data_IF_311533068833
#
_entry.id   IF_311533068833
#
_cell.length_a   1.000
_cell.length_b   1.000
_cell.length_c   1.000
_cell.angle_alpha   90.00
_cell.angle_beta   90.00
_cell.angle_gamma   90.00
#
_symmetry.space_group_name_H-M   'P 1'
#
loop_
_entity.id
_entity.type
_entity.pdbx_description
1 polymer ?
#
# COMPACT_ATOMS: atom_id res chain seq x y z
N UNK A 1 14.92 21.49 16.19
CA UNK A 1 13.25 21.07 16.18
C UNK A 1 12.79 21.49 14.59
N UNK A 2 12.95 19.81 14.02
CA UNK A 2 12.17 19.83 12.82
C UNK A 2 10.73 20.14 12.47
N UNK A 3 10.29 20.48 11.51
CA UNK A 3 8.95 20.89 11.47
C UNK A 3 8.45 19.97 10.26
N UNK A 4 7.39 19.88 10.04
CA UNK A 4 6.62 18.85 8.64
C UNK A 4 5.39 19.52 8.90
N UNK A 5 4.88 19.79 7.49
CA UNK A 5 3.65 20.24 6.83
C UNK A 5 2.53 19.23 7.12
N UNK A 6 1.37 19.77 7.31
CA UNK A 6 0.55 18.77 6.95
C UNK A 6 0.19 18.39 5.64
N UNK A 7 0.59 18.69 5.29
CA UNK A 7 0.15 18.81 3.32
C UNK A 7 1.16 17.43 2.83
N UNK A 8 2.65 17.72 3.72
CA UNK A 8 3.88 16.67 3.32
C UNK A 8 3.44 15.08 4.01
N UNK A 9 2.30 15.28 4.91
CA UNK A 9 1.57 14.09 5.44
C UNK A 9 0.52 13.66 4.36
N UNK A 10 -0.15 14.35 4.39
CA UNK A 10 -1.42 13.92 3.53
C UNK A 10 -0.65 13.53 1.91
N UNK A 11 0.06 14.05 1.49
CA UNK A 11 0.97 13.41 0.37
C UNK A 11 1.15 12.14 0.36
N UNK A 12 2.34 12.01 1.93
CA UNK A 12 2.85 10.97 1.70
C UNK A 12 2.23 9.33 1.89
N UNK A 13 0.78 9.79 3.40
CA UNK A 13 -0.20 9.57 3.36
C UNK A 13 -1.13 8.38 1.96
N UNK A 14 -1.31 9.12 1.24
CA UNK A 14 -1.63 8.84 -0.24
C UNK A 14 -1.72 8.14 -1.02
N UNK A 15 -0.32 8.76 -1.40
CA UNK A 15 1.11 7.51 -1.83
C UNK A 15 1.57 5.78 -1.05
N UNK A 16 1.42 6.23 0.26
CA UNK A 16 1.67 5.03 1.08
C UNK A 16 0.38 3.84 0.88
N UNK A 17 -0.57 5.19 0.89
CA UNK A 17 -1.91 3.51 0.78
C UNK A 17 -2.34 3.29 -0.51
N UNK A 18 -1.95 3.84 -1.54
CA UNK A 18 -1.97 3.27 -3.56
C UNK A 18 -0.69 2.49 -3.22
N UNK A 19 0.62 2.18 -2.77
CA UNK A 19 1.93 1.19 -2.53
C UNK A 19 1.22 -0.01 -1.93
N UNK A 20 0.49 0.19 -0.64
CA UNK A 20 -0.01 -0.67 0.19
C UNK A 20 -0.50 -1.69 -0.51
N UNK A 21 -2.19 -1.42 -1.47
CA UNK A 21 -2.70 -2.04 -1.95
C UNK A 21 -2.46 -2.38 -3.60
N UNK A 22 -1.42 -1.74 -3.79
CA UNK A 22 -0.81 -2.35 -5.29
C UNK A 22 -0.11 -3.31 -5.23
N UNK A 23 1.27 -3.36 -4.31
CA UNK A 23 2.58 -3.79 -3.96
C UNK A 23 2.72 -4.75 -2.75
N UNK A 24 3.14 -5.95 -2.67
CA UNK A 24 3.64 -6.57 -1.69
C UNK A 24 5.16 -5.80 -1.04
N UNK A 25 5.50 -5.85 -0.23
CA UNK A 25 7.12 -5.84 0.78
C UNK A 25 7.60 -6.65 -0.10
N UNK A 26 8.81 -6.35 0.18
CA UNK A 26 10.09 -7.14 -0.52
C UNK A 26 9.92 -8.46 0.14
N UNK A 27 9.90 -8.27 1.67
CA UNK A 27 10.77 -9.85 2.50
C UNK A 27 8.76 -10.51 1.93
N UNK A 28 8.05 -9.96 2.06
CA UNK A 28 6.60 -10.88 2.14
C UNK A 28 6.67 -11.30 0.43
N UNK A 29 7.09 -10.61 -0.52
CA UNK A 29 7.10 -11.05 -1.73
C UNK A 29 7.76 -12.25 -2.26
N UNK A 30 9.28 -12.06 -1.49
CA UNK A 30 10.48 -13.09 -1.16
C UNK A 30 9.76 -14.09 -0.62
N UNK A 31 9.37 -14.09 0.20
CA UNK A 31 8.12 -15.09 1.06
C UNK A 31 7.83 -15.90 -0.04
N UNK A 32 6.63 -15.43 -0.60
CA UNK A 32 6.18 -15.99 -1.18
C UNK A 32 6.92 -16.73 -2.80
N UNK A 33 7.61 -16.21 -3.07
CA UNK A 33 8.89 -16.91 -4.55
C UNK A 33 9.08 -17.63 -4.25
N UNK A 34 10.02 -17.88 -2.75
CA UNK A 34 10.49 -18.85 -2.13
C UNK A 34 9.65 -20.34 -2.09
N UNK A 35 8.15 -19.91 -1.30
CA UNK A 35 6.74 -21.12 -1.18
C UNK A 35 6.75 -21.69 -2.39
N UNK A 36 6.68 -20.57 -3.64
CA UNK A 36 6.28 -21.00 -4.96
C UNK A 36 7.75 -22.34 -5.78
N UNK A 37 8.67 -21.51 -5.43
CA UNK A 37 10.25 -22.93 -5.86
C UNK A 37 9.82 -23.78 -5.14
N UNK A 38 9.74 -23.68 -3.71
CA UNK A 38 9.40 -25.30 -2.89
C UNK A 38 8.55 -25.86 -3.04
N UNK A 39 7.38 -25.55 -3.01
CA UNK A 39 5.74 -26.38 -2.90
C UNK A 39 5.67 -27.61 -3.89
N UNK A 40 5.73 -28.76 -3.12
CA UNK A 40 5.68 -29.81 -4.00
C UNK A 40 4.92 -30.54 -4.66
N UNK A 41 3.47 -29.99 -3.94
CA UNK A 41 2.16 -30.86 -4.22
C UNK A 41 1.84 -29.74 -5.66
N UNK A 42 1.37 -29.96 -6.92
CA UNK A 42 1.21 -29.53 -7.56
C UNK A 42 -0.24 -28.30 -7.80
N UNK A 43 -1.40 -28.73 -7.04
CA UNK A 43 -2.53 -28.36 -6.69
C UNK A 43 -2.21 -26.78 -6.19
N UNK A 44 -1.05 -26.75 -4.81
CA UNK A 44 -0.80 -25.68 -3.96
C UNK A 44 0.06 -24.82 -4.84
N UNK A 45 1.17 -25.46 -5.91
CA UNK A 45 1.69 -24.80 -6.94
C UNK A 45 1.02 -24.09 -7.81
N UNK A 46 -0.24 -24.71 -8.59
CA UNK A 46 -0.51 -23.67 -9.47
C UNK A 46 -1.39 -22.67 -8.24
N UNK A 47 -1.62 -22.96 -7.44
CA UNK A 47 -2.43 -21.67 -6.66
C UNK A 47 -1.49 -20.50 -6.55
N UNK A 48 0.09 -20.80 -5.85
CA UNK A 48 0.85 -19.89 -5.63
C UNK A 48 1.03 -18.85 -7.22
N UNK A 49 1.35 -19.55 -8.25
CA UNK A 49 1.25 -19.22 -9.90
C UNK A 49 0.21 -18.42 -10.29
N UNK A 50 -0.97 -18.66 -9.83
CA UNK A 50 -2.09 -17.59 -9.87
C UNK A 50 -2.11 -16.16 -8.84
N UNK A 51 -1.51 -16.48 -7.58
CA UNK A 51 -1.29 -15.28 -6.63
C UNK A 51 0.06 -14.84 -7.46
N UNK A 52 0.78 -14.82 -7.96
CA UNK A 52 1.87 -13.88 -8.27
C UNK A 52 1.66 -13.91 -9.52
N UNK A 53 0.78 -14.29 -10.35
CA UNK A 53 0.74 -13.65 -11.73
C UNK A 53 -0.99 -12.44 -11.63
N UNK A 54 -1.74 -12.71 -10.36
CA UNK A 54 -2.44 -11.43 -9.65
C UNK A 54 -1.67 -10.34 -9.34
N UNK A 55 -0.71 -10.78 -8.70
CA UNK A 55 0.48 -9.36 -7.88
C UNK A 55 1.01 -8.83 -9.19
N UNK A 56 1.80 -9.62 -10.05
CA UNK A 56 2.15 -8.99 -11.16
C UNK A 56 1.11 -7.81 -12.11
N UNK A 57 0.14 -8.59 -12.36
CA UNK A 57 -0.95 -7.25 -12.71
C UNK A 57 -1.41 -5.99 -12.53
N UNK A 58 -1.63 -6.56 -11.05
CA UNK A 58 -2.16 -5.60 -9.98
C UNK A 58 -0.94 -4.43 -9.98
N UNK A 59 0.23 -4.53 -10.32
CA UNK A 59 1.71 -3.56 -10.13
C UNK A 59 1.71 -3.03 -11.52
N UNK A 60 1.61 -4.03 -12.57
CA UNK A 60 1.75 -3.29 -13.78
C UNK A 60 0.64 -2.37 -14.11
N UNK A 61 -0.74 -2.66 -13.79
CA UNK A 61 -2.05 -1.90 -14.37
C UNK A 61 -2.36 -0.87 -13.41
N UNK A 62 -1.64 -0.44 -12.35
CA UNK A 62 -1.88 -0.34 -10.98
C UNK A 62 -3.44 0.03 -10.00
N UNK A 63 -3.61 -1.47 -9.89
CA UNK A 63 -5.07 -2.02 -9.68
C UNK A 63 -4.66 -2.75 -8.15
N UNK A 64 -5.67 -2.23 -7.57
CA UNK A 64 -5.74 -2.86 -5.75
C UNK A 64 -5.13 -4.75 -6.11
N UNK A 65 -4.41 -5.11 -5.37
CA UNK A 65 -4.00 -6.76 -5.24
C UNK A 65 -5.49 -7.75 -5.23
N UNK A 66 -6.65 -7.01 -3.85
CA UNK A 66 -7.72 -7.88 -3.79
C UNK A 66 -8.87 -6.81 -3.77
N UNK A 67 -10.19 -6.92 -4.06
CA UNK A 67 -11.41 -6.59 -3.74
C UNK A 67 -11.62 -5.83 -2.31
N UNK A 68 -11.03 -6.60 -1.32
CA UNK A 68 -10.77 -6.41 -0.04
C UNK A 68 -10.00 -5.28 0.25
N UNK A 69 -10.59 -4.40 0.10
CA UNK A 69 -9.48 -2.83 -0.52
C UNK A 69 -10.34 -1.78 0.55
N UNK A 70 -10.81 -1.99 1.78
CA UNK A 70 -11.89 -1.20 2.41
C UNK A 70 -11.41 -0.41 4.11
N UNK A 71 -10.32 -0.59 4.42
CA UNK A 71 -9.30 -0.27 5.99
C UNK A 71 -7.89 -0.14 5.77
N UNK A 72 -7.90 1.23 6.26
CA UNK A 72 -5.98 1.48 6.22
C UNK A 72 -6.13 1.60 7.91
N UNK A 73 -4.73 1.40 8.29
CA UNK A 73 -4.59 0.79 9.62
C UNK A 73 -2.54 2.19 9.41
N UNK A 74 -2.87 2.89 10.09
CA UNK A 74 -1.78 3.75 10.21
C UNK A 74 -1.13 3.41 10.72
N UNK A 75 0.50 3.54 11.37
CA UNK A 75 1.44 3.58 12.61
C UNK A 75 1.98 4.70 12.27
N UNK A 76 2.27 4.99 13.17
CA UNK A 76 3.32 6.16 13.21
C UNK A 76 4.01 6.45 14.56
N UNK A 77 4.86 6.64 14.04
CA UNK A 77 6.68 7.04 14.96
C UNK A 77 7.01 8.32 14.63
N UNK A 78 6.38 9.36 15.72
CA UNK A 78 6.99 10.65 16.02
C UNK A 78 7.62 10.66 16.97
N UNK A 79 9.47 11.60 16.28
CA UNK A 79 10.43 12.15 17.30
C UNK A 79 9.44 13.27 18.59
N UNK A 80 10.01 13.53 19.25
CA UNK A 80 9.80 14.47 20.33
C UNK A 80 10.00 15.88 20.11
N UNK A 81 11.31 15.76 19.04
CA UNK A 81 11.24 17.01 18.75
C UNK A 81 11.40 17.60 16.75
N UNK A 82 9.97 17.02 16.62
CA UNK A 82 8.92 16.62 15.65
C UNK A 82 8.17 17.69 15.56
N UNK A 83 7.89 18.86 15.00
CA UNK A 83 6.78 19.83 15.37
C UNK A 83 6.03 19.27 13.74
N UNK A 84 4.26 19.05 13.99
CA UNK A 84 3.57 19.14 13.07
C UNK A 84 2.76 20.90 12.54
N UNK A 85 3.23 20.57 11.53
CA UNK A 85 2.37 22.33 10.91
C UNK A 85 0.74 21.95 10.45
N UNK A 86 0.11 22.31 11.38
CA UNK A 86 -1.22 21.74 10.89
C UNK A 86 -1.76 20.37 12.01
N UNK A 87 -3.21 20.20 11.52
CA UNK A 87 -3.72 18.82 12.26
C UNK A 87 -2.99 17.56 11.74
N UNK A 88 -2.53 17.37 12.29
CA UNK A 88 -2.20 15.77 12.11
C UNK A 88 -2.70 14.95 12.05
N UNK A 89 -3.69 14.82 12.41
CA UNK A 89 -5.62 13.76 12.52
C UNK A 89 -5.70 13.97 10.90
N UNK A 90 -6.60 15.43 10.43
CA UNK A 90 -6.56 15.67 9.65
C UNK A 90 -6.15 15.68 8.27
N UNK A 91 -4.73 15.51 8.66
CA UNK A 91 -3.84 15.14 7.11
C UNK A 91 -3.52 13.56 6.91
N UNK A 92 -3.98 13.22 7.98
CA UNK A 92 -4.05 11.56 7.53
C UNK A 92 -5.41 11.21 7.27
N UNK A 93 -6.06 11.72 7.68
CA UNK A 93 -7.65 11.31 7.33
C UNK A 93 -7.52 11.99 5.70
N UNK A 94 -7.36 12.79 5.38
CA UNK A 94 -7.06 13.37 3.85
C UNK A 94 -6.61 13.14 3.28
N UNK A 95 -5.21 12.19 3.49
CA UNK A 95 -4.30 10.75 2.69
C UNK A 95 -5.33 9.92 2.34
N UNK A 96 -5.29 9.19 3.30
CA UNK A 96 -6.11 8.20 3.13
C UNK A 96 -7.57 7.99 2.06
N UNK A 97 -8.39 9.58 2.45
CA UNK A 97 -9.41 9.93 1.39
C UNK A 97 -8.53 9.75 0.07
N UNK A 98 -7.62 10.19 -0.14
CA UNK A 98 -6.89 11.01 -1.66
C UNK A 98 -6.38 9.47 -2.25
N UNK A 99 -5.68 8.45 -1.29
CA UNK A 99 -5.25 7.52 -1.94
C UNK A 99 -6.28 6.53 -2.24
N UNK A 100 -7.43 6.26 -1.13
CA UNK A 100 -8.58 5.13 -1.81
C UNK A 100 -9.33 5.82 -3.03
N UNK A 101 -9.84 7.12 -3.21
CA UNK A 101 -9.90 7.95 -4.56
C UNK A 101 -9.54 7.59 -5.47
N UNK A 102 -8.23 7.02 -5.78
CA UNK A 102 -7.12 6.89 -6.75
C UNK A 102 -7.57 5.25 -6.70
N UNK A 103 -7.17 4.62 -6.09
CA UNK A 103 -7.47 2.93 -5.85
C UNK A 103 -8.88 2.18 -6.48
N UNK A 104 -9.81 3.15 -6.51
CA UNK A 104 -11.08 2.85 -6.84
C UNK A 104 -11.65 4.05 -7.93
N UNK A 105 -10.67 4.08 -8.53
CA UNK A 105 -11.05 5.07 -9.56
C UNK A 105 -9.53 5.42 -10.42
N UNK A 106 -8.77 4.58 -10.50
CA UNK A 106 -7.53 4.44 -11.52
C UNK A 106 -7.38 5.79 -12.62
N UNK A 107 -8.44 6.04 -13.48
CA UNK A 107 -8.54 7.01 -14.67
C UNK A 107 -8.52 8.39 -13.96
N UNK A 108 -8.32 8.89 -12.64
CA UNK A 108 -8.32 10.06 -11.92
C UNK A 108 -7.16 10.20 -11.15
N UNK A 109 -6.44 9.56 -11.12
CA UNK A 109 -4.96 9.67 -10.55
C UNK A 109 -3.96 10.27 -11.63
N UNK A 110 -4.30 10.60 -12.37
CA UNK A 110 -2.89 11.26 -13.72
C UNK A 110 -2.40 12.57 -12.95
#
# INVERSE_FOLDING_TARGET
>A
MRTISAQQITDTVARLCIEANTRLPRDVQEALDKARAEEPWPLAKNTLDLLWSNLAAAKEENLPICQDTGMACVFVELGTDVHIDGSFEAAIHEGVRRGYTCLLYTSRCV
#
